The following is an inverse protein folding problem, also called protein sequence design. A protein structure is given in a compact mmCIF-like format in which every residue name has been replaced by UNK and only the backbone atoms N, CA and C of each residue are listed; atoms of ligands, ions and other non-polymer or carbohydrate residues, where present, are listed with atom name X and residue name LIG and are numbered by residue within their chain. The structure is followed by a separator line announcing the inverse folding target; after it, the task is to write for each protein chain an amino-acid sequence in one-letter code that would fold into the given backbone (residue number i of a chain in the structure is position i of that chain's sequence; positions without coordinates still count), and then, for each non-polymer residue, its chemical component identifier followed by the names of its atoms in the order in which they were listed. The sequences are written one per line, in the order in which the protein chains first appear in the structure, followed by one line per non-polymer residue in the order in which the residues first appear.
data_IF_721371007385
#
_entry.id   IF_721371007385
#
_cell.length_a   1.000
_cell.length_b   1.000
_cell.length_c   1.000
_cell.angle_alpha   90.00
_cell.angle_beta   90.00
_cell.angle_gamma   90.00
#
_symmetry.space_group_name_H-M   'P 1'
#
loop_
_entity.id
_entity.type
_entity.pdbx_description
1 polymer ?
#
# COMPACT_ATOMS: atom_id res chain seq x y z
N UNK A 1 -3.84 -1.49 -15.45
CA UNK A 1 -4.57 -2.21 -14.52
C UNK A 1 -5.47 -1.19 -13.89
N UNK A 2 -6.52 -0.97 -13.49
CA UNK A 2 -7.27 0.30 -12.91
C UNK A 2 -8.05 -0.34 -11.70
N UNK A 3 -7.89 0.12 -10.76
CA UNK A 3 -8.90 -0.23 -9.20
C UNK A 3 -9.69 0.65 -8.78
N UNK A 4 -11.17 0.78 -8.52
CA UNK A 4 -12.16 1.40 -7.76
C UNK A 4 -12.64 0.91 -6.75
N UNK A 5 -12.21 2.01 -5.64
CA UNK A 5 -12.90 1.81 -4.62
C UNK A 5 -13.65 2.80 -3.89
N UNK A 6 -15.03 2.45 -3.35
CA UNK A 6 -16.02 3.47 -2.90
C UNK A 6 -16.28 2.69 -1.26
N UNK A 7 -15.86 3.66 -0.34
CA UNK A 7 -16.70 3.34 0.69
C UNK A 7 -17.54 4.57 1.12
N UNK A 8 -18.47 4.18 1.64
CA UNK A 8 -20.02 4.74 2.40
C UNK A 8 -20.47 4.24 3.54
N UNK A 9 -20.25 5.13 4.43
CA UNK A 9 -20.73 4.42 5.67
C UNK A 9 -21.91 5.57 6.56
N UNK A 10 -22.80 5.40 6.90
CA UNK A 10 -23.62 6.30 7.71
C UNK A 10 -23.74 5.22 9.44
N UNK A 11 -24.20 6.02 10.12
CA UNK A 11 -23.99 5.75 11.09
C UNK A 11 -25.19 6.87 11.65
N UNK A 12 -25.82 5.53 12.15
CA UNK A 12 -27.57 6.58 12.72
C UNK A 12 -27.51 6.00 14.22
N UNK A 13 -27.27 6.48 15.13
CA UNK A 13 -27.60 6.46 16.40
C UNK A 13 -26.90 7.85 17.70
N UNK A 14 -27.73 7.56 18.31
CA UNK A 14 -28.15 7.16 19.63
C UNK A 14 -29.53 8.08 20.54
N UNK A 15 -30.41 7.61 20.75
CA UNK A 15 -31.25 8.24 21.51
C UNK A 15 -30.34 8.00 23.26
N UNK A 16 -29.88 9.24 23.72
CA UNK A 16 -29.23 9.29 25.02
C UNK A 16 -30.39 8.76 26.12
N UNK A 17 -29.69 8.21 26.69
CA UNK A 17 -30.32 7.14 27.99
C UNK A 17 -30.69 8.31 29.06
N UNK A 18 -31.95 8.60 30.00
CA UNK A 18 -32.14 9.41 30.61
C UNK A 18 -32.33 8.75 31.84
N UNK A 19 -30.98 9.09 32.89
CA UNK A 19 -31.23 8.72 34.14
C UNK A 19 -31.84 9.67 35.52
N UNK A 20 -32.51 8.85 36.24
CA UNK A 20 -33.20 9.65 37.13
C UNK A 20 -32.20 9.46 38.48
N UNK A 21 -31.56 11.05 38.41
CA UNK A 21 -30.62 10.99 39.76
C UNK A 21 -31.60 10.66 41.46
N UNK A 22 -31.96 9.76 41.77
CA UNK A 22 -32.48 9.42 42.94
C UNK A 22 -32.20 10.04 44.03
N UNK A 23 -30.71 10.70 44.45
CA UNK A 23 -30.08 11.60 45.31
C UNK A 23 -30.98 12.78 45.26
N UNK A 24 -30.90 13.47 43.91
CA UNK A 24 -31.25 14.97 43.88
C UNK A 24 -32.73 14.88 43.08
N UNK A 25 -33.59 14.06 42.96
CA UNK A 25 -35.00 14.13 42.29
C UNK A 25 -34.67 15.15 40.57
N UNK A 26 -33.63 14.92 40.13
CA UNK A 26 -33.21 15.61 38.52
C UNK A 26 -32.98 14.46 37.89
N UNK A 27 -33.72 14.63 36.63
CA UNK A 27 -33.49 13.75 35.39
C UNK A 27 -32.17 13.86 34.90
N UNK A 28 -31.37 12.81 35.00
CA UNK A 28 -29.95 12.96 34.24
C UNK A 28 -30.43 12.94 32.13
N UNK A 29 -30.17 14.11 31.88
CA UNK A 29 -30.75 14.04 30.55
C UNK A 29 -29.70 13.26 29.87
N UNK A 30 -29.97 12.49 28.88
CA UNK A 30 -28.73 11.87 27.76
C UNK A 30 -28.09 12.86 26.92
N UNK A 31 -27.47 12.27 26.14
CA UNK A 31 -26.24 12.50 25.63
C UNK A 31 -26.67 13.51 24.38
N UNK A 32 -27.70 13.10 23.99
CA UNK A 32 -28.61 13.79 22.50
C UNK A 32 -28.41 13.09 21.94
N UNK A 33 -28.61 13.10 20.43
CA UNK A 33 -28.64 12.36 19.03
C UNK A 33 -27.43 12.71 18.22
N UNK A 34 -27.09 12.08 17.80
CA UNK A 34 -25.70 12.07 16.55
C UNK A 34 -26.10 11.48 15.40
N UNK A 35 -25.44 11.72 14.57
CA UNK A 35 -25.42 11.41 13.05
C UNK A 35 -24.01 11.88 12.57
N UNK A 36 -23.58 10.84 11.84
CA UNK A 36 -21.95 10.61 11.22
C UNK A 36 -22.66 10.04 10.02
N UNK A 37 -21.70 10.51 8.97
CA UNK A 37 -21.70 10.16 7.38
C UNK A 37 -20.71 10.30 6.61
N UNK A 38 -20.31 9.13 6.41
CA UNK A 38 -18.61 9.74 5.93
C UNK A 38 -18.81 8.96 4.13
N UNK A 39 -18.51 9.52 3.05
CA UNK A 39 -18.64 8.74 2.10
C UNK A 39 -17.26 9.18 1.26
N UNK A 40 -16.31 8.31 1.36
CA UNK A 40 -15.23 7.61 0.74
C UNK A 40 -15.06 7.57 -0.94
N UNK A 41 -14.34 8.28 -1.60
CA UNK A 41 -14.12 7.52 -2.64
C UNK A 41 -12.73 7.49 -3.24
N UNK A 42 -12.00 6.13 -3.40
CA UNK A 42 -10.73 5.71 -4.55
C UNK A 42 -10.82 5.22 -4.93
N UNK A 43 -9.85 6.09 -6.43
CA UNK A 43 -9.31 5.85 -7.86
C UNK A 43 -7.91 5.67 -7.99
N UNK A 44 -8.00 4.55 -7.73
CA UNK A 44 -6.12 4.18 -8.59
C UNK A 44 -6.69 3.90 -9.74
N UNK A 45 -4.87 4.27 -10.48
CA UNK A 45 -5.20 3.71 -12.24
C UNK A 45 -3.57 3.38 -12.20
N UNK A 46 -3.00 2.56 -12.58
CA UNK A 46 -1.99 2.22 -12.72
C UNK A 46 -1.90 1.60 -14.60
N UNK A 47 -0.49 2.23 -14.75
CA UNK A 47 -0.10 1.76 -16.15
C UNK A 47 1.15 1.33 -15.87
N UNK A 48 1.30 0.32 -16.10
CA UNK A 48 2.46 -0.48 -16.82
C UNK A 48 2.84 -0.88 -17.94
N UNK A 49 4.29 -0.53 -18.86
CA UNK A 49 4.71 -0.96 -19.87
C UNK A 49 6.35 -1.60 -19.52
N UNK A 50 6.60 -2.60 -19.66
CA UNK A 50 8.02 -3.18 -19.65
C UNK A 50 8.65 -4.02 -20.64
N UNK A 51 9.88 -4.03 -20.83
CA UNK A 51 10.34 -4.47 -22.04
C UNK A 51 11.69 -5.92 -21.29
N UNK A 52 12.21 -6.78 -21.25
CA UNK A 52 12.91 -8.16 -21.09
C UNK A 52 13.18 -8.56 -22.06
N UNK A 53 14.88 -8.93 -22.27
CA UNK A 53 15.60 -9.27 -23.12
C UNK A 53 16.25 -10.32 -22.45
N UNK A 54 16.33 -11.49 -23.31
CA UNK A 54 17.33 -12.67 -22.61
C UNK A 54 17.84 -13.09 -23.79
N UNK A 55 19.05 -13.27 -23.65
CA UNK A 55 20.05 -14.26 -24.72
C UNK A 55 21.21 -15.29 -23.79
N UNK A 56 21.56 -16.12 -24.46
CA UNK A 56 22.44 -17.50 -24.44
C UNK A 56 23.67 -17.40 -24.83
N UNK A 57 25.09 -17.67 -24.31
CA UNK A 57 25.91 -17.67 -24.54
C UNK A 57 27.06 -18.29 -23.82
N UNK A 58 27.74 -19.60 -24.05
CA UNK A 58 28.54 -20.19 -23.79
C UNK A 58 28.12 -20.76 -22.23
N UNK A 59 27.24 -21.27 -21.84
CA UNK A 59 27.06 -21.35 -19.94
C UNK A 59 26.81 -19.95 -19.07
N UNK A 60 26.52 -18.74 -20.21
CA UNK A 60 26.01 -17.46 -19.85
C UNK A 60 24.46 -17.62 -19.99
N UNK A 61 24.12 -16.88 -19.23
CA UNK A 61 22.10 -16.26 -19.10
C UNK A 61 22.11 -14.96 -18.65
N UNK A 62 22.57 -14.12 -19.95
CA UNK A 62 22.32 -12.60 -19.51
C UNK A 62 20.89 -12.24 -19.98
N UNK A 63 20.59 -11.43 -18.96
CA UNK A 63 18.46 -10.66 -18.61
C UNK A 63 18.70 -9.88 -18.24
N UNK A 64 17.87 -8.93 -19.47
CA UNK A 64 18.09 -7.41 -18.89
C UNK A 64 16.69 -6.77 -19.13
N UNK A 65 16.33 -6.21 -18.34
CA UNK A 65 14.59 -5.49 -18.43
C UNK A 65 14.40 -4.13 -17.58
N UNK A 66 13.71 -3.15 -18.70
CA UNK A 66 13.52 -2.26 -18.14
C UNK A 66 11.28 -2.16 -17.54
N UNK A 67 10.98 -1.24 -16.53
CA UNK A 67 9.89 -1.10 -16.54
C UNK A 67 9.43 -0.09 -16.39
N UNK A 68 8.56 0.61 -16.92
CA UNK A 68 8.30 1.64 -16.41
C UNK A 68 6.76 1.71 -16.13
N UNK A 69 6.35 2.39 -14.89
CA UNK A 69 5.13 2.63 -14.08
C UNK A 69 4.48 3.56 -13.89
N UNK A 70 3.44 4.34 -14.26
CA UNK A 70 2.38 5.80 -13.80
C UNK A 70 1.69 4.95 -12.98
N UNK A 71 1.30 5.79 -12.28
CA UNK A 71 0.60 5.77 -10.69
C UNK A 71 -0.53 6.91 -11.09
N UNK A 72 -1.52 6.64 -10.58
CA UNK A 72 -2.03 7.95 -10.89
C UNK A 72 -3.55 8.08 -9.53
N UNK A 73 -4.07 7.92 -8.62
CA UNK A 73 -4.65 8.12 -7.11
C UNK A 73 -5.65 9.17 -6.80
N UNK A 74 -6.63 9.34 -6.92
CA UNK A 74 -7.23 10.22 -6.71
C UNK A 74 -8.28 9.76 -5.29
N UNK A 75 -8.28 10.82 -4.54
CA UNK A 75 -9.01 10.29 -3.37
C UNK A 75 -10.43 11.54 -2.67
N UNK A 76 -11.08 11.18 -2.75
CA UNK A 76 -12.42 12.08 -2.05
C UNK A 76 -13.06 11.65 -0.97
N UNK A 77 -12.50 12.66 0.12
CA UNK A 77 -13.72 12.11 1.24
C UNK A 77 -14.79 13.34 1.58
N UNK A 78 -15.65 13.22 2.27
CA UNK A 78 -16.52 14.09 2.71
C UNK A 78 -17.15 12.92 3.54
N UNK A 79 -17.20 13.92 4.78
CA UNK A 79 -17.46 13.21 6.14
C UNK A 79 -18.05 14.67 7.09
N UNK A 80 -18.99 14.11 7.60
CA UNK A 80 -19.79 15.38 8.53
C UNK A 80 -20.45 14.31 9.52
N UNK A 81 -20.69 15.33 10.49
CA UNK A 81 -21.16 15.10 11.86
C UNK A 81 -22.25 15.63 12.11
N UNK A 82 -23.69 15.71 12.72
CA UNK A 82 -24.93 16.45 12.86
C UNK A 82 -24.51 16.04 14.14
N UNK A 83 -25.05 16.87 15.48
CA UNK A 83 -25.62 16.56 16.82
C UNK A 83 -26.43 17.21 17.10
N UNK A 84 -27.48 16.87 18.40
CA UNK A 84 -28.19 17.75 19.57
C UNK A 84 -27.35 16.95 20.90
N UNK A 85 -27.23 18.46 21.25
CA UNK A 85 -26.74 17.90 22.95
C UNK A 85 -27.82 17.78 23.70
N UNK A 86 -29.43 17.54 23.52
CA UNK A 86 -31.00 17.66 24.55
C UNK A 86 -30.72 19.09 25.02
N UNK A 87 -29.94 20.49 24.78
CA UNK A 87 -29.77 21.47 25.60
C UNK A 87 -28.52 21.32 26.46
N UNK A 88 -27.66 20.47 26.47
CA UNK A 88 -26.35 20.43 27.66
C UNK A 88 -25.50 20.89 27.30
N UNK A 89 -24.74 21.38 26.30
CA UNK A 89 -23.49 22.32 25.65
C UNK A 89 -24.00 22.85 24.20
N UNK A 90 -24.78 22.16 23.59
CA UNK A 90 -25.34 23.07 22.75
C UNK A 90 -26.82 23.02 22.69
N UNK A 91 -27.41 24.41 22.51
CA UNK A 91 -28.72 24.75 22.44
C UNK A 91 -29.63 23.93 21.67
N UNK A 92 -30.64 23.12 22.64
CA UNK A 92 -31.58 22.09 22.15
C UNK A 92 -32.59 22.91 20.90
N UNK A 93 -32.66 22.47 20.09
CA UNK A 93 -33.44 22.74 18.85
C UNK A 93 -34.40 21.20 18.21
N UNK A 94 -35.66 21.44 18.64
CA UNK A 94 -36.70 20.47 18.66
C UNK A 94 -36.68 20.00 17.48
N UNK A 95 -36.65 19.16 16.16
CA UNK A 95 -36.74 18.52 14.79
C UNK A 95 -35.66 18.72 14.27
N UNK A 96 -34.46 19.67 14.68
CA UNK A 96 -33.04 20.02 13.82
C UNK A 96 -31.80 19.18 14.50
N UNK A 97 -30.82 18.99 13.87
CA UNK A 97 -29.62 18.45 14.15
C UNK A 97 -28.47 19.40 14.08
N UNK A 98 -27.83 19.57 14.76
CA UNK A 98 -26.82 20.94 13.72
C UNK A 98 -25.43 19.95 13.54
N UNK A 99 -24.75 20.88 12.05
CA UNK A 99 -23.49 20.53 11.37
C UNK A 99 -22.66 20.51 12.44
N UNK A 100 -21.97 19.81 13.11
CA UNK A 100 -20.57 20.15 13.98
C UNK A 100 -18.90 19.99 13.34
N UNK A 101 -19.06 19.56 12.80
CA UNK A 101 -18.39 18.90 11.49
C UNK A 101 -18.05 18.35 10.47
N UNK A 102 -17.88 19.01 9.26
CA UNK A 102 -17.70 18.82 8.18
C UNK A 102 -16.09 18.68 7.47
N UNK A 103 -16.09 17.53 7.06
CA UNK A 103 -14.49 17.58 6.01
C UNK A 103 -14.80 17.24 4.44
N UNK A 104 -14.06 18.10 3.79
CA UNK A 104 -13.95 17.89 2.39
C UNK A 104 -12.64 17.68 2.26
N UNK A 105 -12.27 16.96 1.76
CA UNK A 105 -10.83 16.17 1.00
C UNK A 105 -10.81 15.96 -0.54
N UNK A 106 -9.85 16.36 -1.38
CA UNK A 106 -9.96 16.06 -2.74
C UNK A 106 -8.11 16.36 -2.85
N UNK A 107 -7.88 14.82 -2.87
CA UNK A 107 -6.58 14.43 -3.03
C UNK A 107 -5.65 13.88 -4.66
N UNK A 108 -4.80 14.04 -5.06
CA UNK A 108 -4.72 13.82 -6.48
C UNK A 108 -3.63 13.48 -6.14
N UNK A 109 -2.69 12.06 -6.49
CA UNK A 109 -1.45 12.15 -6.32
C UNK A 109 -1.05 11.09 -7.84
N UNK A 110 -0.06 11.83 -8.07
CA UNK A 110 0.51 11.10 -9.37
C UNK A 110 1.84 10.67 -9.28
N UNK A 111 2.56 9.45 -9.81
CA UNK A 111 4.36 9.20 -9.67
C UNK A 111 4.57 8.26 -10.72
N UNK A 112 5.69 8.68 -11.14
CA UNK A 112 6.31 7.90 -12.50
C UNK A 112 7.32 6.77 -11.81
N UNK A 113 7.50 5.54 -11.66
CA UNK A 113 8.11 4.79 -11.47
C UNK A 113 8.80 3.97 -12.53
N UNK A 114 10.17 4.32 -12.85
CA UNK A 114 11.17 3.55 -13.67
C UNK A 114 11.75 2.09 -12.99
N UNK A 115 12.37 1.15 -13.41
CA UNK A 115 13.03 -0.24 -12.85
C UNK A 115 13.52 -0.31 -14.08
N UNK A 116 14.78 -0.90 -13.68
CA UNK A 116 15.69 -1.59 -14.67
C UNK A 116 16.47 -2.97 -13.84
N UNK A 117 16.55 -4.18 -14.57
CA UNK A 117 17.93 -4.84 -13.89
C UNK A 117 18.63 -5.89 -14.88
N UNK A 118 19.93 -6.14 -14.54
CA UNK A 118 20.41 -6.25 -15.42
C UNK A 118 21.37 -7.61 -14.31
N UNK A 119 21.22 -9.09 -14.84
CA UNK A 119 21.31 -10.17 -14.37
C UNK A 119 22.16 -11.06 -15.39
N UNK A 120 22.99 -12.10 -15.20
CA UNK A 120 24.08 -12.83 -15.27
C UNK A 120 23.37 -14.33 -14.77
N UNK A 121 23.45 -15.50 -15.52
CA UNK A 121 23.42 -16.68 -14.67
C UNK A 121 24.96 -17.23 -15.34
N UNK A 122 26.05 -18.18 -14.53
CA UNK A 122 26.93 -18.02 -15.31
C UNK A 122 27.24 -19.71 -15.02
N UNK A 123 26.89 -20.94 -16.09
CA UNK A 123 26.87 -22.22 -15.52
C UNK A 123 28.56 -22.47 -15.84
N UNK A 124 29.17 -23.30 -15.20
CA UNK A 124 30.14 -24.34 -15.70
C UNK A 124 30.94 -25.23 -14.80
N UNK A 125 31.38 -26.11 -15.00
CA UNK A 125 31.91 -27.56 -15.00
C UNK A 125 33.25 -27.29 -13.75
N UNK A 126 33.16 -28.05 -12.81
CA UNK A 126 34.65 -27.80 -11.99
C UNK A 126 34.90 -29.36 -11.34
N UNK A 127 36.07 -29.64 -10.32
CA UNK A 127 35.93 -31.29 -10.24
C UNK A 127 35.00 -31.29 -9.07
N UNK A 128 34.79 -30.43 -8.09
CA UNK A 128 33.87 -30.17 -7.33
C UNK A 128 32.15 -30.75 -7.93
N UNK A 129 31.96 -30.55 -9.02
CA UNK A 129 30.41 -30.47 -9.78
C UNK A 129 30.47 -29.84 -10.33
N UNK A 130 28.82 -29.14 -10.81
CA UNK A 130 28.59 -28.11 -11.57
C UNK A 130 28.14 -26.93 -10.73
N UNK A 131 28.12 -25.87 -11.06
CA UNK A 131 28.49 -24.81 -10.46
C UNK A 131 27.44 -23.60 -11.03
N UNK A 132 26.50 -23.06 -10.59
CA UNK A 132 25.45 -21.72 -11.22
C UNK A 132 25.64 -20.75 -10.01
N UNK A 133 26.81 -19.52 -11.04
CA UNK A 133 26.68 -18.68 -10.29
C UNK A 133 25.54 -17.26 -10.99
N UNK A 134 24.76 -16.88 -10.12
CA UNK A 134 24.39 -15.89 -10.74
C UNK A 134 24.22 -14.62 -9.69
N UNK A 135 24.51 -13.24 -10.62
CA UNK A 135 24.27 -12.36 -10.04
C UNK A 135 23.87 -11.42 -11.09
N UNK A 136 23.52 -9.59 -10.48
CA UNK A 136 22.66 -8.74 -10.87
C UNK A 136 22.63 -7.77 -10.25
N UNK A 137 22.10 -7.21 -10.89
CA UNK A 137 21.64 -5.57 -10.37
C UNK A 137 20.26 -5.24 -10.67
N UNK A 138 19.64 -4.10 -9.74
CA UNK A 138 18.32 -3.99 -10.27
C UNK A 138 18.42 -2.28 -9.44
N UNK A 139 18.00 -1.33 -10.26
CA UNK A 139 17.88 -0.45 -10.48
C UNK A 139 16.18 0.39 -10.18
N UNK A 140 15.82 1.15 -9.44
CA UNK A 140 14.70 1.97 -9.73
C UNK A 140 14.74 2.84 -8.67
N UNK A 141 13.86 3.76 -9.52
CA UNK A 141 13.57 5.42 -9.44
C UNK A 141 12.37 6.00 -9.35
N UNK A 142 12.10 6.48 -8.02
CA UNK A 142 10.12 6.80 -7.74
C UNK A 142 10.46 8.70 -7.67
N UNK A 143 9.70 8.93 -8.92
CA UNK A 143 10.10 10.88 -8.97
C UNK A 143 9.32 11.19 -7.72
N UNK A 144 8.13 10.83 -7.12
CA UNK A 144 6.96 11.39 -6.18
C UNK A 144 8.04 11.81 -4.79
N UNK A 145 9.03 10.68 -4.66
CA UNK A 145 9.85 10.69 -3.44
C UNK A 145 11.46 11.47 -3.82
N UNK A 146 11.34 11.04 -5.33
CA UNK A 146 13.10 11.52 -6.05
C UNK A 146 14.01 10.84 -5.32
N UNK A 147 13.44 9.17 -4.68
CA UNK A 147 14.37 8.20 -4.68
C UNK A 147 14.85 7.20 -5.43
N UNK A 148 16.27 6.94 -5.69
CA UNK A 148 16.86 5.62 -6.14
C UNK A 148 17.41 5.12 -5.32
N UNK A 149 16.90 3.68 -6.01
CA UNK A 149 17.64 2.50 -5.29
C UNK A 149 18.13 1.78 -5.74
N UNK A 150 19.48 0.83 -5.37
CA UNK A 150 20.18 0.27 -5.71
C UNK A 150 20.23 -1.55 -5.69
N UNK A 151 19.92 -1.88 -5.65
CA UNK A 151 20.08 -3.63 -5.30
C UNK A 151 20.55 -4.58 -6.04
N UNK A 152 22.01 -4.88 -5.62
CA UNK A 152 22.83 -6.00 -6.05
C UNK A 152 22.22 -7.35 -5.70
N UNK A 153 22.25 -8.38 -6.50
CA UNK A 153 22.01 -9.47 -5.68
C UNK A 153 23.00 -10.61 -6.42
N UNK A 154 23.40 -11.88 -5.73
CA UNK A 154 24.16 -12.46 -6.09
C UNK A 154 23.55 -14.05 -4.95
N UNK A 155 24.06 -15.10 -6.26
CA UNK A 155 23.47 -16.09 -5.95
C UNK A 155 24.47 -16.94 -6.29
N UNK A 156 25.00 -18.37 -5.22
CA UNK A 156 25.78 -19.19 -6.02
C UNK A 156 25.15 -20.53 -5.48
N UNK A 157 24.79 -21.73 -6.64
CA UNK A 157 24.87 -22.96 -6.36
C UNK A 157 25.90 -24.32 -6.82
N UNK A 158 25.94 -25.02 -6.16
CA UNK A 158 26.76 -26.03 -6.35
C UNK A 158 25.77 -28.08 -6.29
N UNK A 159 25.73 -28.06 -7.58
CA UNK A 159 25.61 -29.79 -7.71
C UNK A 159 26.81 -30.54 -7.67
N UNK A 160 27.21 -31.17 -6.18
CA UNK A 160 28.18 -31.97 -6.14
C UNK A 160 28.56 -33.13 -6.66
N UNK A 161 29.78 -33.31 -7.55
CA UNK A 161 29.90 -34.20 -8.42
C UNK A 161 29.63 -35.67 -7.46
N UNK A 162 30.17 -35.97 -6.29
CA UNK A 162 30.30 -37.22 -5.44
C UNK A 162 28.65 -37.43 -5.47
N UNK A 163 27.54 -36.68 -5.40
CA UNK A 163 26.44 -37.16 -5.05
C UNK A 163 25.62 -36.01 -5.79
N UNK A 164 24.95 -36.50 -6.07
CA UNK A 164 24.26 -35.69 -7.53
C UNK A 164 22.33 -35.54 -7.03
N UNK A 165 22.23 -36.07 -5.35
CA UNK A 165 20.61 -36.23 -4.55
C UNK A 165 20.77 -34.62 -4.02
N UNK A 166 22.26 -34.21 -4.06
CA UNK A 166 22.41 -32.90 -2.82
C UNK A 166 22.50 -31.71 -3.76
N UNK A 167 21.85 -30.76 -3.31
CA UNK A 167 22.18 -29.52 -3.73
C UNK A 167 22.55 -28.36 -2.95
N UNK A 168 23.28 -28.00 -3.19
CA UNK A 168 23.65 -26.70 -2.22
C UNK A 168 23.25 -25.19 -2.52
N UNK A 169 22.93 -24.20 -1.68
CA UNK A 169 22.74 -22.94 -2.90
C UNK A 169 22.93 -21.79 -1.59
N UNK A 170 23.61 -20.86 -1.43
CA UNK A 170 23.61 -19.85 -1.36
C UNK A 170 23.26 -18.45 -1.94
N UNK A 171 22.63 -17.31 -1.46
CA UNK A 171 22.45 -16.29 -1.77
C UNK A 171 22.60 -15.18 -0.81
N UNK A 172 22.80 -13.90 -1.32
CA UNK A 172 22.66 -12.65 -0.64
C UNK A 172 22.49 -11.49 -1.60
N UNK A 173 22.15 -10.34 -0.98
CA UNK A 173 21.55 -9.62 -1.72
C UNK A 173 20.77 -8.29 -0.66
N UNK A 174 21.04 -7.06 -1.51
CA UNK A 174 20.00 -5.85 -1.17
C UNK A 174 19.00 -5.90 -1.05
N UNK A 175 17.68 -5.49 -0.77
CA UNK A 175 16.46 -5.93 -0.60
C UNK A 175 15.82 -3.98 -0.60
N UNK A 176 15.37 -3.61 -1.61
CA UNK A 176 14.36 -2.43 -1.03
C UNK A 176 13.43 -2.46 -1.34
N UNK A 177 12.70 -2.28 -0.36
CA UNK A 177 10.89 -1.97 -0.77
C UNK A 177 10.14 -0.41 -0.32
N UNK A 178 10.11 0.19 -1.76
CA UNK A 178 9.44 1.40 -1.33
C UNK A 178 8.26 1.13 -0.62
N UNK A 179 7.87 2.46 0.09
CA UNK A 179 6.58 2.25 0.86
C UNK A 179 5.50 2.34 0.12
N UNK A 180 3.94 1.54 0.79
CA UNK A 180 3.13 1.45 -0.29
C UNK A 180 1.74 2.67 0.18
N UNK A 181 1.59 3.16 -0.39
CA UNK A 181 -0.08 3.92 -0.06
C UNK A 181 -0.74 3.21 0.57
#
# INVERSE_FOLDING_TARGET
LSSFSTQEHETYDIQGQYWLNEATGAEQLGVGTYMEHARNRLRASVFNAGLRFRTKFTGHTLQAGLNWQLEKIKENAREWEMRDSMGYSLPHTPDMLRLIYSLHSANEVQGNRLSGFLQDSWRFKSKLGLFNLTYGVRLSHWDWNKETTISPRISIGLLPAANDHWTLRFATGFYYQPPFY
#
